data_IF_255149416916
#
_entry.id   IF_255149416916
#
_cell.length_a   1.000
_cell.length_b   1.000
_cell.length_c   1.000
_cell.angle_alpha   90.00
_cell.angle_beta   90.00
_cell.angle_gamma   90.00
#
_symmetry.space_group_name_H-M   'P 1'
#
loop_
_entity.id
_entity.type
_entity.pdbx_description
1 polymer ?
#
# COMPACT_ATOMS: atom_id res chain seq x y z
N UNK A 1 17.83 27.90 12.03
CA UNK A 1 18.08 26.70 11.26
C UNK A 1 17.07 25.69 10.25
N UNK A 2 17.49 26.14 8.91
CA UNK A 2 16.25 25.56 8.09
C UNK A 2 15.57 24.35 7.94
N UNK A 3 14.35 24.16 7.84
CA UNK A 3 13.57 23.14 7.54
C UNK A 3 13.95 22.70 6.09
N UNK A 4 14.70 21.18 5.82
CA UNK A 4 14.71 20.75 4.57
C UNK A 4 15.11 21.14 3.44
N UNK A 5 16.11 22.09 3.71
CA UNK A 5 16.71 22.76 2.18
C UNK A 5 17.97 22.11 2.03
N UNK A 6 17.87 21.75 0.40
CA UNK A 6 18.58 20.92 0.11
C UNK A 6 19.93 21.85 -0.34
N UNK A 7 20.07 22.43 0.56
CA UNK A 7 21.38 23.42 0.35
C UNK A 7 23.05 23.14 0.42
N UNK A 8 22.62 21.43 0.87
CA UNK A 8 24.13 20.87 1.43
C UNK A 8 24.91 19.42 0.68
N UNK A 9 23.87 18.28 1.02
CA UNK A 9 23.90 17.26 -0.03
C UNK A 9 22.92 16.58 -0.31
N UNK A 10 21.58 16.94 -0.40
CA UNK A 10 20.43 16.04 -0.33
C UNK A 10 20.40 16.27 -1.57
N UNK A 11 19.66 15.14 -2.06
CA UNK A 11 18.95 15.02 -3.34
C UNK A 11 17.50 15.19 -3.23
N UNK A 12 17.60 16.37 -4.65
CA UNK A 12 15.84 16.84 -5.19
C UNK A 12 15.02 15.89 -4.72
N UNK A 13 13.69 16.20 -4.25
CA UNK A 13 12.34 15.16 -3.80
C UNK A 13 12.04 15.17 -4.76
N UNK A 14 12.00 15.31 -5.67
CA UNK A 14 11.32 14.70 -7.51
C UNK A 14 11.92 14.06 -7.63
N UNK A 15 13.29 13.90 -7.91
CA UNK A 15 14.55 12.94 -8.22
C UNK A 15 13.96 11.61 -7.15
N UNK A 16 14.53 11.72 -5.92
CA UNK A 16 14.11 10.73 -4.50
C UNK A 16 13.20 10.13 -4.66
N UNK A 17 11.92 10.75 -4.77
CA UNK A 17 10.39 10.18 -5.13
C UNK A 17 10.66 9.25 -6.53
N UNK A 18 11.02 9.87 -7.34
CA UNK A 18 10.82 8.57 -8.20
C UNK A 18 12.38 7.88 -8.44
N UNK A 19 13.18 7.83 -7.78
CA UNK A 19 14.22 6.66 -7.19
C UNK A 19 13.40 5.47 -6.85
N UNK A 20 12.55 5.81 -5.51
CA UNK A 20 11.59 5.39 -4.28
C UNK A 20 10.79 4.62 -4.56
N UNK A 21 10.18 5.24 -6.00
CA UNK A 21 8.96 4.24 -7.09
C UNK A 21 9.70 3.77 -7.77
N UNK A 22 10.62 3.77 -8.63
CA UNK A 22 11.36 3.34 -9.25
C UNK A 22 12.32 1.70 -9.14
N UNK A 23 12.94 2.02 -8.23
CA UNK A 23 13.86 0.50 -7.57
C UNK A 23 13.62 0.41 -5.78
N UNK A 24 12.97 1.77 -5.22
CA UNK A 24 13.26 1.03 -3.40
C UNK A 24 11.37 0.49 -3.40
N UNK A 25 10.27 0.60 -3.81
CA UNK A 25 9.06 0.38 -3.81
C UNK A 25 9.19 -1.46 -4.43
N UNK A 26 9.16 -1.26 -5.80
CA UNK A 26 9.12 -2.45 -6.59
C UNK A 26 10.41 -3.80 -5.69
N UNK A 27 11.30 -3.64 -5.05
CA UNK A 27 12.03 -4.33 -4.50
C UNK A 27 11.55 -4.96 -3.03
N UNK A 28 11.76 -3.73 -2.12
CA UNK A 28 10.49 -4.12 -0.71
C UNK A 28 9.53 -4.45 -0.69
N UNK A 29 8.27 -4.69 -1.50
CA UNK A 29 7.27 -5.20 -1.66
C UNK A 29 7.24 -6.50 -2.84
N UNK A 30 8.57 -6.83 -3.07
CA UNK A 30 8.75 -7.83 -4.21
C UNK A 30 7.58 -9.12 -3.53
N UNK A 31 7.15 -9.86 -4.78
CA UNK A 31 6.43 -11.00 -4.05
C UNK A 31 4.89 -11.05 -3.51
N UNK A 32 4.50 -12.35 -3.49
CA UNK A 32 2.66 -12.30 -3.10
C UNK A 32 3.08 -12.34 -1.51
N UNK A 33 4.05 -12.97 -0.86
CA UNK A 33 4.37 -12.94 0.43
C UNK A 33 3.81 -11.24 1.53
N UNK A 34 4.00 -10.54 -0.01
CA UNK A 34 3.86 -8.72 0.99
C UNK A 34 2.21 -9.10 1.50
N UNK A 35 1.50 -8.96 1.14
CA UNK A 35 -0.07 -9.34 1.43
C UNK A 35 -0.62 -9.95 2.85
N UNK A 36 -0.04 -10.79 2.94
CA UNK A 36 -0.11 -11.45 4.30
C UNK A 36 0.94 -11.37 5.33
N UNK A 37 1.40 -10.08 5.50
CA UNK A 37 2.09 -9.21 6.62
C UNK A 37 1.44 -8.91 7.77
N UNK A 38 1.75 -9.91 8.68
CA UNK A 38 1.90 -9.59 10.33
C UNK A 38 1.60 -7.89 10.80
N UNK A 39 0.90 -7.83 11.61
CA UNK A 39 1.13 -6.24 12.48
C UNK A 39 2.88 -5.96 12.75
N UNK A 40 3.18 -6.53 13.11
CA UNK A 40 4.64 -6.41 14.15
C UNK A 40 5.87 -6.54 12.48
N UNK A 41 5.23 -7.39 11.17
CA UNK A 41 6.07 -6.85 9.89
C UNK A 41 6.07 -6.22 9.92
N UNK A 42 4.27 -5.07 9.60
CA UNK A 42 4.53 -4.04 8.98
C UNK A 42 5.11 -3.04 9.29
N UNK A 43 5.04 -3.12 11.21
CA UNK A 43 5.92 -1.89 11.79
C UNK A 43 7.16 -2.22 11.61
N UNK A 44 7.81 -3.23 11.74
CA UNK A 44 9.32 -3.16 11.02
C UNK A 44 9.85 -2.31 9.93
N UNK A 45 8.92 -2.74 8.60
CA UNK A 45 8.85 -2.48 7.54
C UNK A 45 8.68 -1.30 7.43
N UNK A 46 7.50 -0.57 8.03
CA UNK A 46 7.18 0.71 8.40
C UNK A 46 8.59 1.74 8.80
N UNK A 47 9.19 1.02 9.82
CA UNK A 47 10.84 2.08 10.37
C UNK A 47 11.64 1.80 9.61
N UNK A 48 12.04 0.30 9.34
CA UNK A 48 12.84 0.49 8.14
C UNK A 48 13.07 1.58 6.78
N UNK A 49 11.77 1.71 6.12
CA UNK A 49 11.44 2.22 5.32
C UNK A 49 11.74 3.76 5.11
N UNK A 50 10.94 4.67 6.25
CA UNK A 50 11.14 5.97 6.89
C UNK A 50 12.95 5.86 7.48
N UNK A 51 13.30 5.31 7.45
CA UNK A 51 14.79 5.57 7.81
C UNK A 51 15.86 5.44 6.62
N UNK A 52 15.70 4.46 5.69
CA UNK A 52 15.52 4.59 4.22
C UNK A 52 15.22 6.37 3.96
N UNK A 53 14.37 6.45 4.15
CA UNK A 53 13.77 7.89 3.42
C UNK A 53 14.53 9.18 3.98
N UNK A 54 15.16 8.83 5.05
CA UNK A 54 15.85 9.89 6.09
C UNK A 54 16.91 9.90 5.12
N UNK A 55 17.50 8.65 5.11
CA UNK A 55 19.05 8.44 4.77
C UNK A 55 19.12 8.85 3.34
N UNK A 56 18.04 8.76 1.87
CA UNK A 56 17.50 9.07 0.94
C UNK A 56 18.26 10.68 0.81
N UNK A 57 17.57 11.02 1.55
CA UNK A 57 17.22 13.14 1.58
C UNK A 57 18.39 13.36 2.61
N UNK A 58 19.29 12.73 3.13
CA UNK A 58 20.36 13.22 4.26
C UNK A 58 19.58 13.97 5.17
N UNK A 59 18.57 13.45 5.84
CA UNK A 59 17.74 14.34 6.93
C UNK A 59 18.83 13.55 8.09
N UNK A 60 18.31 13.97 9.63
CA UNK A 60 18.69 13.46 10.72
C UNK A 60 18.23 12.62 11.53
N UNK A 61 18.20 11.09 11.77
CA UNK A 61 17.03 10.57 12.17
C UNK A 61 16.41 11.14 12.98
N UNK A 62 17.05 11.88 14.26
CA UNK A 62 15.90 12.86 14.76
C UNK A 62 14.51 13.39 14.07
N UNK A 63 15.00 13.58 12.65
CA UNK A 63 13.11 14.25 12.13
C UNK A 63 12.06 13.46 12.04
N UNK A 64 11.20 13.87 12.77
CA UNK A 64 9.59 13.51 12.42
C UNK A 64 9.52 12.84 11.02
N UNK A 65 8.84 11.53 11.42
CA UNK A 65 8.39 10.74 10.35
C UNK A 65 7.42 11.49 9.49
N UNK A 66 6.52 11.65 9.91
CA UNK A 66 5.56 12.40 9.07
C UNK A 66 6.02 13.78 8.60
N UNK A 67 7.01 14.34 8.75
CA UNK A 67 7.86 15.18 7.83
C UNK A 67 8.48 14.49 6.73
N UNK A 68 9.06 13.75 7.04
CA UNK A 68 9.95 13.10 6.13
C UNK A 68 8.72 12.43 4.75
N UNK A 69 8.18 11.95 5.10
CA UNK A 69 6.88 11.39 4.28
C UNK A 69 6.07 12.30 3.44
N UNK A 70 5.79 13.57 3.97
CA UNK A 70 5.02 15.21 3.49
C UNK A 70 6.04 16.01 2.42
N UNK A 71 7.40 16.08 2.76
CA UNK A 71 8.63 16.64 2.15
C UNK A 71 8.70 15.78 0.74
N UNK A 72 8.59 14.23 0.80
CA UNK A 72 9.14 13.57 -0.04
C UNK A 72 7.43 13.62 -1.03
N UNK A 73 6.82 13.58 -0.63
CA UNK A 73 5.44 13.50 -1.27
C UNK A 73 4.71 11.66 -1.29
N UNK A 74 5.51 11.06 -0.67
CA UNK A 74 4.99 9.31 -0.69
C UNK A 74 4.44 8.99 0.53
N UNK A 75 3.81 8.27 -0.05
CA UNK A 75 2.43 7.65 1.23
C UNK A 75 3.41 6.89 2.64
N UNK A 76 2.79 6.25 3.58
CA UNK A 76 3.21 5.38 4.24
C UNK A 76 3.42 3.73 3.38
N UNK A 77 4.31 2.95 4.06
CA UNK A 77 4.53 1.57 2.98
C UNK A 77 3.50 0.79 3.37
N UNK A 78 2.63 0.81 4.59
CA UNK A 78 1.39 0.17 4.94
C UNK A 78 0.06 0.64 3.59
N UNK A 79 0.25 2.12 3.43
CA UNK A 79 -0.41 2.50 2.23
C UNK A 79 -0.44 2.22 0.78
N UNK A 80 1.00 1.62 0.74
CA UNK A 80 1.25 0.82 -0.77
C UNK A 80 1.05 -0.44 -1.11
N UNK A 81 1.07 -0.82 0.54
CA UNK A 81 0.59 -2.93 0.95
C UNK A 81 -0.58 -2.42 0.41
N UNK A 82 -1.47 -1.59 1.14
CA UNK A 82 -3.26 -1.75 0.67
C UNK A 82 -3.28 -1.57 -0.70
N UNK A 83 -3.00 -0.56 -1.59
CA UNK A 83 -2.72 -0.34 -3.13
C UNK A 83 -2.39 -1.43 -3.38
N UNK A 84 -1.44 -2.65 -3.10
CA UNK A 84 -1.28 -3.82 -3.79
C UNK A 84 -2.14 -5.01 -3.56
N UNK A 85 -2.76 -4.92 -2.81
CA UNK A 85 -3.76 -5.87 -1.87
C UNK A 85 -5.42 -5.16 -2.64
N UNK A 86 -5.88 -4.18 -3.19
CA UNK A 86 -6.82 -3.52 -3.80
C UNK A 86 -6.76 -3.49 -5.08
N UNK A 87 -5.10 -3.51 -5.48
CA UNK A 87 -5.13 -3.75 -7.03
C UNK A 87 -5.33 -5.33 -7.52
N UNK A 88 -4.70 -6.01 -6.87
CA UNK A 88 -4.41 -7.37 -6.45
C UNK A 88 -6.19 -7.89 -6.76
N UNK A 89 -7.12 -7.33 -6.16
CA UNK A 89 -8.35 -7.81 -5.99
C UNK A 89 -9.24 -7.28 -6.80
N UNK A 90 -8.89 -6.17 -7.74
CA UNK A 90 -9.30 -5.01 -8.61
C UNK A 90 -9.32 -6.15 -10.12
N UNK A 91 -7.94 -6.86 -9.82
CA UNK A 91 -7.72 -7.85 -10.84
C UNK A 91 -8.48 -9.43 -11.13
N UNK A 92 -9.00 -9.34 -9.89
CA UNK A 92 -10.03 -10.56 -9.91
C UNK A 92 -11.33 -10.02 -10.42
N UNK A 93 -11.79 -9.21 -9.52
CA UNK A 93 -13.23 -8.51 -10.03
C UNK A 93 -13.46 -8.24 -11.87
N UNK A 94 -12.17 -7.67 -12.34
CA UNK A 94 -12.46 -7.23 -13.57
C UNK A 94 -12.52 -8.86 -14.60
N UNK A 95 -11.92 -9.94 -14.13
CA UNK A 95 -11.55 -11.00 -14.47
C UNK A 95 -12.85 -11.66 -14.99
N UNK A 96 -13.95 -11.82 -15.47
CA UNK A 96 -15.27 -12.59 -15.50
C UNK A 96 -15.33 -14.05 -16.02
N UNK A 97 -16.13 -14.86 -15.02
CA UNK A 97 -15.70 -15.96 -15.44
C UNK A 97 -14.55 -16.85 -14.90
N UNK A 98 -13.83 -16.07 -14.05
CA UNK A 98 -12.64 -16.83 -13.81
C UNK A 98 -12.82 -17.44 -12.27
N UNK A 99 -12.03 -18.40 -12.25
CA UNK A 99 -12.25 -19.66 -11.21
C UNK A 99 -11.68 -18.78 -9.84
N UNK A 100 -10.58 -17.74 -9.80
CA UNK A 100 -10.29 -16.62 -9.21
C UNK A 100 -11.52 -16.24 -8.21
N UNK A 101 -12.36 -15.69 -9.09
CA UNK A 101 -13.66 -14.90 -9.00
C UNK A 101 -14.64 -15.63 -7.98
N UNK A 102 -14.73 -16.91 -8.40
CA UNK A 102 -15.34 -17.92 -8.13
C UNK A 102 -14.93 -18.27 -6.95
N UNK A 103 -14.12 -18.66 -6.79
CA UNK A 103 -12.96 -18.58 -5.28
C UNK A 103 -13.07 -17.55 -4.15
N UNK A 104 -13.38 -16.09 -5.29
CA UNK A 104 -13.40 -15.04 -4.43
C UNK A 104 -14.91 -14.91 -3.63
N UNK A 105 -16.00 -14.93 -4.54
CA UNK A 105 -17.30 -14.93 -3.94
C UNK A 105 -17.08 -16.09 -2.62
N UNK A 106 -16.80 -17.54 -3.57
CA UNK A 106 -17.45 -18.45 -1.72
C UNK A 106 -16.00 -17.93 -0.56
N UNK A 107 -14.99 -17.17 -0.86
CA UNK A 107 -14.03 -17.02 0.27
C UNK A 107 -14.78 -16.12 1.06
N UNK A 108 -15.27 -15.30 0.40
CA UNK A 108 -15.91 -13.64 1.04
C UNK A 108 -17.42 -14.24 1.87
N UNK A 109 -17.96 -15.21 1.32
CA UNK A 109 -19.41 -15.86 2.19
C UNK A 109 -18.93 -16.90 2.94
N UNK A 110 -17.53 -17.55 2.92
CA UNK A 110 -17.69 -18.79 3.96
C UNK A 110 -16.90 -18.22 4.98
N UNK A 111 -15.85 -17.06 5.19
CA UNK A 111 -14.95 -16.91 6.07
C UNK A 111 -15.30 -16.25 7.57
N UNK A 112 -15.09 -16.93 8.70
CA UNK A 112 -15.18 -15.93 10.04
C UNK A 112 -14.52 -14.96 10.08
N UNK A 113 -14.78 -13.94 11.29
CA UNK A 113 -13.75 -12.75 10.91
C UNK A 113 -12.79 -12.61 11.70
N UNK A 114 -12.47 -14.07 12.56
CA UNK A 114 -10.90 -14.58 13.09
C UNK A 114 -10.18 -15.27 11.70
N UNK A 115 -10.27 -15.59 10.57
CA UNK A 115 -9.42 -16.15 9.59
C UNK A 115 -8.69 -15.55 8.92
N UNK A 116 -7.05 -15.91 9.26
CA UNK A 116 -6.17 -15.10 8.73
C UNK A 116 -5.87 -15.52 7.14
N UNK A 117 -6.93 -14.79 6.56
CA UNK A 117 -7.20 -15.10 4.97
C UNK A 117 -7.03 -13.70 4.11
N UNK A 118 -6.33 -13.67 3.09
CA UNK A 118 -6.12 -13.05 2.11
C UNK A 118 -7.66 -11.62 2.09
N UNK A 119 -8.77 -12.54 1.74
CA UNK A 119 -9.84 -12.33 1.53
C UNK A 119 -10.73 -10.99 2.91
N UNK A 120 -10.27 -12.13 4.07
CA UNK A 120 -10.52 -10.86 5.37
C UNK A 120 -9.78 -9.83 5.08
N UNK A 121 -8.80 -9.51 4.51
CA UNK A 121 -7.35 -8.24 4.47
C UNK A 121 -8.30 -7.15 3.61
N UNK A 122 -8.87 -7.81 2.55
CA UNK A 122 -9.41 -7.25 2.03
C UNK A 122 -10.72 -6.31 2.36
N UNK A 123 -11.74 -7.23 3.03
CA UNK A 123 -12.70 -6.74 3.88
C UNK A 123 -12.15 -6.13 4.85
N UNK A 124 -10.95 -5.81 5.62
CA UNK A 124 -10.69 -5.14 6.91
C UNK A 124 -10.09 -3.80 5.87
N UNK A 125 -9.21 -3.58 4.79
CA UNK A 125 -8.85 -2.54 4.15
C UNK A 125 -9.96 -1.72 3.51
N UNK A 126 -10.78 -2.74 2.88
CA UNK A 126 -12.11 -1.85 2.40
C UNK A 126 -13.18 -0.33 3.56
N UNK A 127 -13.23 -1.77 4.55
CA UNK A 127 -13.78 -1.00 6.01
C UNK A 127 -12.87 0.16 6.60
N UNK A 128 -11.54 0.08 6.35
CA UNK A 128 -10.81 1.41 7.05
C UNK A 128 -10.63 2.48 5.88
N UNK A 129 -10.95 2.06 4.77
CA UNK A 129 -10.98 3.44 3.68
C UNK A 129 -12.42 3.24 3.27
N UNK A 130 -13.96 3.62 4.14
CA UNK A 130 -14.93 3.34 3.70
C UNK A 130 -15.21 3.14 2.17
N UNK A 131 -14.82 2.21 1.94
CA UNK A 131 -14.98 1.56 0.00
C UNK A 131 -16.22 0.14 0.79
N UNK A 132 -17.25 0.07 -0.19
CA UNK A 132 -18.21 -0.60 -0.67
C UNK A 132 -17.50 -1.52 -0.16
N UNK A 133 -18.29 -2.66 0.33
CA UNK A 133 -17.85 -4.09 0.69
C UNK A 133 -17.22 -4.96 -0.33
N UNK A 134 -16.73 -5.77 -0.47
CA UNK A 134 -15.55 -6.97 -1.58
C UNK A 134 -17.00 -7.63 -1.90
N UNK A 135 -18.13 -7.84 -1.60
CA UNK A 135 -19.20 -8.62 -2.10
C UNK A 135 -20.16 -7.64 -3.14
N UNK A 136 -20.19 -6.42 -2.91
CA UNK A 136 -20.74 -5.04 -3.49
C UNK A 136 -20.03 -5.01 -4.71
N UNK A 137 -18.33 -5.09 -4.61
CA UNK A 137 -17.39 -4.66 -5.35
C UNK A 137 -17.78 -5.82 -6.41
N UNK A 138 -17.85 -7.15 -6.57
CA UNK A 138 -17.64 -8.37 -7.18
C UNK A 138 -19.35 -8.20 -7.27
N UNK A 139 -19.78 -7.71 -7.41
CA UNK A 139 -21.69 -8.40 -7.77
C UNK A 139 -21.41 -6.51 -9.08
N UNK A 140 -20.95 -5.47 -8.51
CA UNK A 140 -21.37 -4.20 -9.30
C UNK A 140 -19.70 -3.65 -9.47
N UNK A 141 -19.20 -3.80 -10.29
CA UNK A 141 -17.67 -3.92 -10.40
C UNK A 141 -17.78 -1.88 -10.81
N UNK A 142 -16.98 -1.34 -10.01
CA UNK A 142 -16.65 0.19 -10.66
C UNK A 142 -15.86 0.22 -11.98
N UNK A 143 -15.82 1.51 -12.36
CA UNK A 143 -15.48 1.51 -13.47
C UNK A 143 -13.99 1.87 -13.23
N UNK A 144 -12.93 1.75 -14.61
CA UNK A 144 -11.60 1.76 -14.12
C UNK A 144 -11.00 3.04 -13.41
N UNK A 145 -12.23 4.35 -14.12
CA UNK A 145 -11.76 5.59 -14.04
C UNK A 145 -12.34 5.69 -12.65
N UNK A 146 -13.27 4.96 -12.33
CA UNK A 146 -13.57 5.30 -10.75
C UNK A 146 -12.95 5.00 -9.81
N UNK A 147 -12.10 3.30 -10.09
CA UNK A 147 -11.25 2.74 -9.39
C UNK A 147 -10.01 3.69 -9.11
N UNK A 148 -9.39 4.17 -9.95
CA UNK A 148 -8.33 4.83 -9.95
C UNK A 148 -8.27 6.04 -9.31
N UNK A 149 -9.74 6.64 -8.86
CA UNK A 149 -9.85 7.97 -8.22
C UNK A 149 -10.57 7.16 -6.28
N UNK A 150 -10.20 6.21 -6.13
CA UNK A 150 -10.55 5.18 -5.02
C UNK A 150 -9.45 5.11 -3.88
N UNK A 151 -7.95 4.84 -5.04
CA UNK A 151 -6.56 4.41 -4.29
C UNK A 151 -5.08 5.54 -5.27
#
# INVERSE_FOLDING_TARGET
MGAGLYGLNGVNPKVSLHLIRCYVIPRLLYGLEVILLSKTDISNLTTYFVKLLKRIQHLPDRTANAAVLLLIGQIPIEAEIHKRILGNFRNIIDNDNSVERDLAFRQLAMKSDSSNSWFRKVVIITELYDLPSPHDLLVSPPSKSKWKKIG
#
